data_IF_132533331956
#
_entry.id   IF_132533331956
#
_cell.length_a   1.000
_cell.length_b   1.000
_cell.length_c   1.000
_cell.angle_alpha   90.00
_cell.angle_beta   90.00
_cell.angle_gamma   90.00
#
_symmetry.space_group_name_H-M   'P 1'
#
loop_
_entity.id
_entity.type
_entity.pdbx_description
1 polymer ?
#
# COMPACT_ATOMS: atom_id res chain seq x y z
N UNK A 1 -19.08 -10.34 14.56
CA UNK A 1 -17.86 -10.87 13.64
C UNK A 1 -17.98 -11.52 12.75
N UNK A 2 -17.35 -10.98 11.11
CA UNK A 2 -17.67 -11.58 10.36
C UNK A 2 -16.08 -12.41 9.90
N UNK A 3 -16.76 -13.64 9.75
CA UNK A 3 -15.53 -15.04 9.45
C UNK A 3 -15.26 -14.87 7.80
N UNK A 4 -13.90 -14.58 7.75
CA UNK A 4 -13.35 -14.91 6.31
C UNK A 4 -12.55 -15.83 6.25
N UNK A 5 -12.26 -16.67 5.23
CA UNK A 5 -11.72 -18.17 4.89
C UNK A 5 -10.82 -17.66 3.75
N UNK A 6 -9.55 -18.26 3.21
CA UNK A 6 -8.64 -17.92 2.45
C UNK A 6 -8.24 -19.10 2.24
N UNK A 7 -7.41 -19.05 0.78
CA UNK A 7 -6.79 -20.27 0.45
C UNK A 7 -5.24 -19.68 0.43
N UNK A 8 -4.62 -20.63 0.92
CA UNK A 8 -3.38 -20.40 0.63
C UNK A 8 -2.66 -21.57 0.17
N UNK A 9 -1.30 -21.12 -0.41
CA UNK A 9 -0.64 -22.26 -1.01
C UNK A 9 0.32 -23.55 0.29
N UNK A 10 0.18 -24.61 0.14
CA UNK A 10 1.06 -25.61 1.05
C UNK A 10 2.17 -25.09 1.53
N UNK A 11 3.30 -23.96 0.42
CA UNK A 11 4.25 -23.66 1.23
C UNK A 11 4.42 -22.58 2.54
N UNK A 12 3.27 -21.78 2.37
CA UNK A 12 3.14 -20.76 3.06
C UNK A 12 2.09 -21.31 4.62
N UNK A 13 1.57 -22.16 4.07
CA UNK A 13 0.68 -22.87 4.93
C UNK A 13 1.83 -23.73 6.19
N UNK A 14 3.47 -24.50 5.53
CA UNK A 14 4.09 -24.91 6.10
C UNK A 14 4.75 -24.21 6.83
N UNK A 15 4.98 -22.80 6.54
CA UNK A 15 5.89 -21.72 7.11
C UNK A 15 5.55 -20.87 8.03
N UNK A 16 4.12 -21.10 8.07
CA UNK A 16 2.84 -20.43 9.27
C UNK A 16 2.45 -21.44 10.27
N UNK A 17 2.60 -22.66 9.79
CA UNK A 17 2.60 -24.19 10.75
C UNK A 17 3.91 -24.00 11.59
N UNK A 18 4.77 -23.73 11.05
CA UNK A 18 6.49 -23.81 11.92
C UNK A 18 6.42 -22.58 13.23
N UNK A 19 5.52 -21.58 13.29
CA UNK A 19 5.06 -20.81 13.79
C UNK A 19 4.25 -20.56 14.47
N UNK A 20 3.38 -21.38 15.45
CA UNK A 20 2.13 -21.49 16.30
C UNK A 20 2.39 -20.18 17.15
N UNK A 21 3.46 -19.61 17.97
CA UNK A 21 3.74 -18.19 18.91
C UNK A 21 2.90 -17.32 17.90
N UNK A 22 3.06 -16.89 16.49
CA UNK A 22 2.48 -15.87 15.74
C UNK A 22 1.04 -15.96 15.98
N UNK A 23 0.29 -14.78 15.82
CA UNK A 23 -1.07 -14.67 15.56
C UNK A 23 -1.19 -14.92 14.19
N UNK A 24 -1.19 -15.06 13.30
CA UNK A 24 -1.24 -15.05 11.82
C UNK A 24 -3.24 -14.49 11.45
N UNK A 25 -3.98 -14.90 11.99
CA UNK A 25 -5.46 -13.74 11.61
C UNK A 25 -5.24 -12.71 12.21
N UNK A 26 -4.09 -11.99 13.50
CA UNK A 26 -4.22 -10.47 13.29
C UNK A 26 -2.87 -10.02 12.54
N UNK A 27 -1.71 -10.58 12.00
CA UNK A 27 -0.62 -10.53 11.35
C UNK A 27 -2.11 -9.87 9.69
N UNK A 28 -2.66 -10.81 9.62
CA UNK A 28 -3.59 -10.67 7.82
C UNK A 28 -4.28 -9.25 8.02
N UNK A 29 -5.02 -9.51 9.27
CA UNK A 29 -5.69 -7.68 9.75
C UNK A 29 -5.19 -6.89 9.32
N UNK A 30 -4.18 -6.54 9.85
CA UNK A 30 -3.45 -5.04 9.85
C UNK A 30 -2.71 -5.02 8.38
N UNK A 31 -2.03 -6.08 8.02
CA UNK A 31 -1.52 -6.04 6.27
C UNK A 31 -2.81 -5.50 5.49
N UNK A 32 -4.60 -6.09 5.73
CA UNK A 32 -5.46 -5.75 4.78
C UNK A 32 -5.74 -4.27 5.12
N UNK A 33 -5.51 -3.98 6.66
CA UNK A 33 -5.80 -2.38 7.29
C UNK A 33 -4.89 -1.43 6.64
N UNK A 34 -3.69 -1.75 6.52
CA UNK A 34 -2.38 -1.02 6.18
C UNK A 34 -2.70 -1.30 4.13
N UNK A 35 -3.15 -2.29 3.36
CA UNK A 35 -3.62 -1.67 1.84
C UNK A 35 -4.69 -1.33 1.46
N UNK A 36 -5.60 -1.18 2.61
CA UNK A 36 -7.27 -0.92 2.26
C UNK A 36 -6.95 0.48 2.56
N UNK A 37 -6.27 1.10 3.55
CA UNK A 37 -5.80 2.93 3.59
C UNK A 37 -4.89 3.13 2.90
N UNK A 38 -4.19 2.29 2.02
CA UNK A 38 -3.46 2.87 0.83
C UNK A 38 -4.42 3.02 -0.17
N UNK A 39 -5.16 2.25 -0.56
CA UNK A 39 -6.13 2.24 -1.58
C UNK A 39 -7.37 3.00 -1.37
N UNK A 40 -7.67 3.53 -0.32
CA UNK A 40 -8.30 4.56 0.35
C UNK A 40 -7.58 6.34 0.37
N UNK A 41 -6.59 6.04 0.30
CA UNK A 41 -5.30 7.07 -0.34
C UNK A 41 -5.80 7.60 -1.28
N UNK A 42 -4.92 6.43 -2.41
CA UNK A 42 -5.24 6.57 -3.72
C UNK A 42 -6.49 7.02 -4.68
N UNK A 43 -7.16 6.43 -3.78
CA UNK A 43 -8.65 6.68 -4.48
C UNK A 43 -9.28 8.12 -3.91
N UNK A 44 -8.80 8.55 -2.92
CA UNK A 44 -8.86 10.12 -2.79
C UNK A 44 -8.15 11.20 -3.01
N UNK A 45 -7.19 10.56 -3.56
CA UNK A 45 -6.26 11.52 -4.36
C UNK A 45 -7.00 11.20 -6.25
N UNK A 46 -7.19 10.24 -6.43
CA UNK A 46 -8.06 9.92 -7.82
C UNK A 46 -9.01 10.62 -7.46
N UNK A 47 -9.68 9.98 -7.24
CA UNK A 47 -11.38 10.94 -6.87
C UNK A 47 -11.76 11.82 -7.60
N UNK A 48 -10.83 12.83 -6.94
CA UNK A 48 -10.51 14.65 -7.53
C UNK A 48 -10.15 14.73 -9.06
N UNK A 49 -9.57 13.83 -9.62
CA UNK A 49 -8.29 13.76 -10.39
C UNK A 49 -9.07 12.80 -11.75
N UNK A 50 -9.88 12.99 -12.35
CA UNK A 50 -9.80 12.98 -13.86
C UNK A 50 -8.09 13.62 -14.43
N UNK A 51 -7.21 13.25 -13.47
CA UNK A 51 -6.35 13.44 -14.16
C UNK A 51 -5.14 12.67 -15.29
N UNK A 52 -4.96 13.41 -16.54
CA UNK A 52 -4.73 12.83 -17.70
C UNK A 52 -3.44 12.33 -17.22
N UNK A 53 -2.58 11.42 -18.18
CA UNK A 53 -1.07 11.27 -17.45
C UNK A 53 -0.12 12.64 -17.85
N UNK A 54 -0.87 13.92 -18.11
CA UNK A 54 -0.05 14.91 -18.13
C UNK A 54 0.02 15.51 -16.87
N UNK A 55 -1.43 15.10 -16.24
CA UNK A 55 -1.02 16.08 -15.16
C UNK A 55 -0.16 15.36 -13.80
N UNK A 56 -0.53 13.80 -13.96
CA UNK A 56 0.49 13.38 -13.17
C UNK A 56 1.73 13.21 -13.07
N UNK A 57 2.75 14.01 -14.90
CA UNK A 57 3.69 14.19 -15.31
C UNK A 57 4.12 15.57 -14.40
N UNK A 58 3.21 16.61 -14.70
CA UNK A 58 3.42 17.74 -14.24
C UNK A 58 3.40 17.97 -12.20
N UNK A 59 3.01 17.03 -11.93
CA UNK A 59 2.99 16.74 -10.62
C UNK A 59 4.51 16.06 -10.08
N UNK A 60 4.53 15.13 -10.68
CA UNK A 60 6.06 14.65 -10.62
C UNK A 60 7.21 15.39 -11.39
N UNK A 61 6.92 16.06 -12.13
CA UNK A 61 8.19 17.65 -12.61
C UNK A 61 8.16 18.61 -11.04
N UNK A 62 6.85 19.10 -10.50
CA UNK A 62 6.68 19.78 -9.68
C UNK A 62 7.75 19.27 -8.26
N UNK A 63 7.34 17.98 -8.26
CA UNK A 63 7.66 16.98 -6.70
C UNK A 63 9.02 17.37 -7.08
N UNK A 64 9.59 16.74 -8.34
CA UNK A 64 11.41 16.80 -8.94
C UNK A 64 11.73 18.07 -8.71
N UNK A 65 11.02 19.37 -8.85
CA UNK A 65 11.94 20.35 -8.98
C UNK A 65 11.51 20.89 -7.21
N UNK A 66 11.09 20.84 -6.43
CA UNK A 66 10.99 21.04 -5.09
C UNK A 66 12.17 20.64 -4.37
N UNK A 67 12.22 19.06 -5.07
CA UNK A 67 13.36 18.09 -4.26
C UNK A 67 14.41 18.53 -4.63
N UNK A 68 14.63 19.48 -6.29
CA UNK A 68 16.03 19.79 -6.71
C UNK A 68 16.54 21.41 -6.02
N UNK A 69 15.46 21.95 -5.97
CA UNK A 69 15.13 23.20 -5.22
C UNK A 69 15.82 23.18 -3.27
N UNK A 70 15.33 21.70 -2.57
CA UNK A 70 15.82 21.79 -1.36
C UNK A 70 17.38 21.08 -1.38
N UNK A 71 17.25 20.03 -2.22
CA UNK A 71 18.34 19.86 -2.03
C UNK A 71 19.85 19.81 -3.04
N UNK A 72 19.51 20.06 -3.92
CA UNK A 72 20.83 20.74 -5.27
C UNK A 72 21.42 21.98 -4.77
N UNK A 73 21.30 22.62 -3.44
CA UNK A 73 23.25 23.35 -3.73
C UNK A 73 23.17 22.68 -2.79
N UNK A 74 24.78 21.40 -3.02
CA UNK A 74 25.27 21.15 -2.25
C UNK A 74 26.87 21.96 -3.43
#
# INVERSE_FOLDING_TARGET
MTNFTININDALRLLIGRHPEINWSEVARQAWWEKAGQLELLDKLTAKSRASDKDVNELAALIKKGIAERHGKR
#
